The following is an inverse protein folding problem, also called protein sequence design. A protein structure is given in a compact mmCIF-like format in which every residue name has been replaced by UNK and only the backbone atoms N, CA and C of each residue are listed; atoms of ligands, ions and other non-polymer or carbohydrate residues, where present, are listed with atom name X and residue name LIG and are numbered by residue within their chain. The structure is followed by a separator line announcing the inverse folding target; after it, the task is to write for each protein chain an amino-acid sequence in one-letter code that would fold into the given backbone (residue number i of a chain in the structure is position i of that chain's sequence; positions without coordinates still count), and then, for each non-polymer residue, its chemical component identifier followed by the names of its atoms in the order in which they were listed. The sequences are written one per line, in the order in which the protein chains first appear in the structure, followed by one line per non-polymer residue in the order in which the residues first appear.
data_IF_494929299687
#
_entry.id   IF_494929299687
#
_cell.length_a   1.000
_cell.length_b   1.000
_cell.length_c   1.000
_cell.angle_alpha   90.00
_cell.angle_beta   90.00
_cell.angle_gamma   90.00
#
_symmetry.space_group_name_H-M   'P 1'
#
loop_
_entity.id
_entity.type
_entity.pdbx_description
1 polymer ?
#
# COMPACT_ATOMS: atom_id res chain seq x y z
N UNK A 1 7.39 -3.83 78.67
CA UNK A 1 6.67 -3.04 77.91
C UNK A 1 7.56 -2.94 76.74
N UNK A 2 6.76 -3.65 75.67
CA UNK A 2 7.67 -4.30 74.24
C UNK A 2 6.72 -3.53 73.61
N UNK A 3 7.27 -2.50 72.65
CA UNK A 3 6.73 -1.55 71.74
C UNK A 3 7.08 -2.87 70.05
N UNK A 4 5.74 -2.47 69.62
CA UNK A 4 5.51 -3.51 68.52
C UNK A 4 5.50 -2.10 67.34
N UNK A 5 6.85 -2.38 66.37
CA UNK A 5 6.80 -1.32 65.25
C UNK A 5 6.37 -2.06 64.39
N UNK A 6 5.39 -0.91 63.82
CA UNK A 6 4.38 -1.29 63.24
C UNK A 6 4.82 -0.46 61.18
N UNK A 7 5.85 -1.34 60.48
CA UNK A 7 6.13 -1.06 59.24
C UNK A 7 5.29 -0.67 58.41
N UNK A 8 4.93 0.26 57.93
CA UNK A 8 3.87 0.41 56.93
C UNK A 8 4.97 0.21 55.89
N UNK A 9 4.50 -0.97 55.07
CA UNK A 9 4.64 -0.90 53.31
C UNK A 9 4.11 -0.24 52.46
N UNK A 10 4.60 1.39 52.14
CA UNK A 10 3.71 1.59 50.88
C UNK A 10 3.81 1.07 49.74
N UNK A 11 2.78 -0.24 48.91
CA UNK A 11 2.56 -0.83 48.08
C UNK A 11 2.21 0.50 46.84
N UNK A 12 3.58 1.25 46.30
CA UNK A 12 3.34 2.02 45.22
C UNK A 12 2.45 1.19 44.35
N UNK A 13 1.34 0.79 43.72
CA UNK A 13 0.65 0.68 42.49
C UNK A 13 0.84 1.69 41.27
N UNK A 14 2.26 0.97 40.78
CA UNK A 14 3.16 1.73 39.70
C UNK A 14 1.50 1.91 38.56
N UNK A 15 0.31 2.92 38.24
CA UNK A 15 -0.47 2.74 37.20
C UNK A 15 0.05 2.59 35.91
N UNK A 16 -0.67 1.35 35.67
CA UNK A 16 0.01 0.61 34.16
C UNK A 16 -0.62 1.73 33.21
N UNK A 17 1.27 2.25 32.57
CA UNK A 17 1.07 3.28 31.21
C UNK A 17 0.32 2.94 30.30
N UNK A 18 -0.86 3.50 30.07
CA UNK A 18 -1.81 3.53 28.52
C UNK A 18 -1.73 3.34 27.21
N UNK A 19 -1.66 2.31 27.20
CA UNK A 19 -0.81 1.70 25.27
C UNK A 19 -1.02 2.97 24.66
N UNK A 20 -0.19 3.31 23.36
CA UNK A 20 -0.55 4.31 22.41
C UNK A 20 -1.57 3.19 21.09
N UNK A 21 -2.84 3.35 21.19
CA UNK A 21 -3.80 2.71 20.19
C UNK A 21 -3.62 3.38 18.87
N UNK A 22 -3.07 2.30 17.64
CA UNK A 22 -3.19 2.94 16.30
C UNK A 22 -4.28 1.59 15.91
N UNK A 23 -5.09 2.44 14.76
CA UNK A 23 -5.53 1.54 14.22
C UNK A 23 -5.05 1.44 13.26
N UNK A 24 -5.60 -0.17 12.30
CA UNK A 24 -5.18 -0.87 11.59
C UNK A 24 -6.31 -1.68 10.80
N UNK A 25 -6.91 -0.92 9.62
CA UNK A 25 -7.85 -1.31 8.73
C UNK A 25 -7.26 -1.80 7.49
N UNK A 26 -8.04 -3.21 7.68
CA UNK A 26 -7.31 -3.16 5.85
C UNK A 26 -8.23 -4.62 5.17
N UNK A 27 -7.69 -5.10 4.22
CA UNK A 27 -8.55 -6.48 3.56
C UNK A 27 -7.83 -7.53 4.59
N UNK A 28 -7.99 -8.17 4.96
CA UNK A 28 -7.16 -9.44 5.79
C UNK A 28 -8.17 -10.84 5.14
N UNK A 29 -9.13 -10.96 4.29
CA UNK A 29 -9.74 -11.81 4.12
C UNK A 29 -10.26 -11.59 2.49
N UNK A 30 -10.58 -12.20 1.57
CA UNK A 30 -10.90 -11.78 -0.05
C UNK A 30 -9.55 -12.19 -0.29
N UNK A 31 -10.10 -11.22 -1.91
CA UNK A 31 -9.07 -11.58 -3.15
C UNK A 31 -8.08 -10.69 -2.83
N UNK A 32 -7.91 -9.38 -1.70
CA UNK A 32 -7.02 -8.59 -1.47
C UNK A 32 -6.15 -8.59 -0.24
N UNK A 33 -6.47 -10.23 0.17
CA UNK A 33 -5.72 -10.70 1.23
C UNK A 33 -4.19 -10.60 1.20
N UNK A 34 -3.70 -10.76 0.50
CA UNK A 34 -2.06 -10.88 0.03
C UNK A 34 -1.78 -9.44 0.73
N UNK A 35 -1.95 -8.37 -0.18
CA UNK A 35 -1.80 -7.11 0.49
C UNK A 35 -2.21 -6.81 2.07
N UNK A 36 -3.14 -6.56 2.50
CA UNK A 36 -3.57 -6.56 3.81
C UNK A 36 -3.08 -7.00 5.02
N UNK A 37 -2.74 -9.00 4.39
CA UNK A 37 -2.04 -9.42 5.66
C UNK A 37 -0.40 -8.85 5.45
N UNK A 38 0.06 -8.68 4.36
CA UNK A 38 1.45 -8.32 4.00
C UNK A 38 1.50 -6.83 4.70
N UNK A 39 0.86 -5.88 4.58
CA UNK A 39 0.14 -4.70 4.93
C UNK A 39 0.40 -4.76 6.77
N UNK A 40 -0.67 -5.47 7.14
CA UNK A 40 -0.34 -5.65 8.82
C UNK A 40 0.89 -6.64 9.05
N UNK A 41 1.32 -6.69 8.71
CA UNK A 41 2.49 -8.12 9.23
C UNK A 41 3.50 -6.63 9.26
N UNK A 42 4.05 -5.96 7.95
CA UNK A 42 4.47 -5.06 8.39
C UNK A 42 4.63 -3.72 9.39
N UNK A 43 3.68 -3.76 9.66
CA UNK A 43 2.90 -2.56 10.56
C UNK A 43 3.48 -3.39 11.93
N UNK A 44 3.29 -4.64 12.06
CA UNK A 44 3.12 -5.25 13.27
C UNK A 44 4.91 -5.14 13.91
N UNK A 45 5.84 -5.95 12.62
CA UNK A 45 6.94 -5.27 12.89
C UNK A 45 7.89 -4.17 13.01
N UNK A 46 7.37 -2.75 12.54
CA UNK A 46 7.08 -1.70 12.92
C UNK A 46 7.40 -1.88 13.99
N UNK A 47 6.07 -1.70 14.76
CA UNK A 47 5.06 -1.28 16.33
C UNK A 47 6.47 -2.36 17.36
N UNK A 48 6.03 -3.53 16.70
CA UNK A 48 7.18 -4.26 17.60
C UNK A 48 9.05 -4.02 18.13
N UNK A 49 9.16 -3.44 16.74
CA UNK A 49 10.75 -3.00 17.20
C UNK A 49 10.84 -1.06 17.99
N UNK A 50 9.93 -0.26 17.49
CA UNK A 50 9.53 0.65 18.43
C UNK A 50 9.03 0.43 19.80
N UNK A 51 8.20 -0.80 20.11
CA UNK A 51 8.08 -1.02 21.82
C UNK A 51 9.46 -1.51 22.02
N UNK A 52 10.27 -2.14 21.35
CA UNK A 52 11.35 -2.81 21.75
C UNK A 52 12.01 -1.75 22.16
N UNK A 53 12.47 -0.05 21.71
CA UNK A 53 12.89 1.05 21.86
C UNK A 53 12.59 1.62 22.73
N UNK A 54 11.44 1.28 23.35
CA UNK A 54 10.67 1.92 25.04
C UNK A 54 9.52 3.15 24.39
N UNK A 55 9.00 2.46 23.28
CA UNK A 55 7.59 2.95 22.79
C UNK A 55 7.68 4.28 21.95
N UNK A 56 6.43 4.86 21.93
CA UNK A 56 5.94 6.52 21.55
C UNK A 56 6.05 6.97 22.93
N UNK A 57 6.96 8.18 23.45
CA UNK A 57 6.56 8.76 24.18
C UNK A 57 6.15 8.17 25.73
N UNK A 58 7.36 7.53 25.89
CA UNK A 58 7.17 6.37 27.04
C UNK A 58 6.40 5.25 27.12
N UNK A 59 5.28 5.12 26.04
CA UNK A 59 3.95 4.19 26.10
C UNK A 59 4.38 3.07 25.27
N UNK A 60 3.82 1.95 25.75
CA UNK A 60 3.92 1.21 24.41
C UNK A 60 2.55 1.18 23.35
N UNK A 61 3.09 1.10 22.41
CA UNK A 61 1.90 1.22 20.54
C UNK A 61 1.25 -0.49 21.27
N UNK A 62 -0.15 0.11 21.08
CA UNK A 62 -0.78 -1.46 21.00
C UNK A 62 -1.80 -1.07 19.75
N UNK A 63 -1.78 -1.98 18.63
CA UNK A 63 -2.28 -2.18 17.10
C UNK A 63 -3.74 -2.67 16.77
N UNK A 64 -4.88 -2.15 16.82
CA UNK A 64 -6.21 -2.13 16.92
C UNK A 64 -6.45 -2.37 15.26
N UNK A 65 -6.61 -3.87 15.24
CA UNK A 65 -6.72 -4.75 14.04
C UNK A 65 -8.01 -4.68 13.63
N UNK A 66 -8.44 -4.38 12.14
CA UNK A 66 -10.27 -4.28 11.79
C UNK A 66 -9.94 -5.46 10.13
N UNK A 67 -10.19 -5.83 10.09
CA UNK A 67 -10.85 -6.64 8.89
C UNK A 67 -11.83 -6.09 8.05
N UNK A 68 -11.80 -5.70 6.99
CA UNK A 68 -12.76 -4.60 6.21
C UNK A 68 -13.35 -5.54 4.89
N UNK A 69 -12.74 -6.58 4.82
CA UNK A 69 -12.79 -7.45 3.68
C UNK A 69 -12.46 -7.15 2.43
N UNK A 70 -12.23 -5.51 2.09
CA UNK A 70 -12.02 -5.54 0.72
C UNK A 70 -13.79 -4.57 0.22
N UNK A 71 -14.16 -4.19 1.75
CA UNK A 71 -15.86 -4.05 1.44
C UNK A 71 -16.07 -2.31 1.62
N UNK A 72 -16.59 -1.68 1.05
CA UNK A 72 -16.71 0.13 1.36
C UNK A 72 -17.29 0.06 2.80
N UNK A 73 -18.77 -0.35 2.74
CA UNK A 73 -19.93 -0.39 3.24
C UNK A 73 -19.21 -0.77 5.17
N UNK A 74 -18.12 -1.77 4.97
CA UNK A 74 -17.59 -2.76 6.08
C UNK A 74 -16.26 -1.67 6.90
N UNK A 75 -16.01 -0.86 5.58
CA UNK A 75 -14.84 0.43 6.11
C UNK A 75 -15.31 1.16 6.66
N UNK A 76 -16.68 1.57 6.37
CA UNK A 76 -17.25 2.85 7.34
C UNK A 76 -17.81 2.19 8.77
N UNK A 77 -18.15 0.95 9.14
CA UNK A 77 -18.32 0.40 10.17
C UNK A 77 -17.13 0.51 10.94
N UNK A 78 -16.16 0.04 10.22
CA UNK A 78 -14.71 -0.14 10.91
C UNK A 78 -14.00 1.42 11.45
N UNK A 79 -13.87 2.06 10.39
CA UNK A 79 -13.65 3.65 10.80
C UNK A 79 -14.52 3.84 12.47
N UNK A 80 -15.56 3.61 12.57
CA UNK A 80 -16.55 3.90 13.70
C UNK A 80 -16.28 3.49 14.27
N UNK A 81 -16.17 2.16 14.34
CA UNK A 81 -15.47 1.41 15.22
C UNK A 81 -14.57 1.65 16.07
N UNK A 82 -12.99 2.35 15.39
CA UNK A 82 -12.09 2.67 15.66
C UNK A 82 -11.75 3.92 16.88
N UNK A 83 -12.93 4.49 15.80
CA UNK A 83 -12.93 5.93 16.44
C UNK A 83 -13.58 6.12 17.62
N UNK A 84 -14.46 5.35 17.49
CA UNK A 84 -15.90 5.56 18.89
C UNK A 84 -15.24 4.69 20.50
N UNK A 85 -15.13 3.29 19.76
CA UNK A 85 -14.88 2.43 20.75
C UNK A 85 -13.36 2.56 21.61
N UNK A 86 -12.43 2.14 20.24
CA UNK A 86 -10.91 2.05 20.56
C UNK A 86 -10.80 3.19 20.76
N UNK A 87 -10.74 4.53 20.60
CA UNK A 87 -10.79 5.69 20.09
C UNK A 87 -9.23 5.42 20.01
N UNK A 88 -8.64 5.16 18.82
CA UNK A 88 -7.54 5.13 18.02
C UNK A 88 -7.04 6.81 17.75
N UNK A 89 -5.26 6.73 17.99
CA UNK A 89 -5.37 8.37 18.02
C UNK A 89 -4.54 8.78 16.06
N UNK A 90 -4.45 7.21 15.51
CA UNK A 90 -4.07 7.69 14.32
C UNK A 90 -4.30 6.37 13.86
N UNK A 91 -4.14 5.98 12.35
CA UNK A 91 -4.30 5.03 11.78
C UNK A 91 -3.40 4.85 10.82
N UNK A 92 -2.95 3.08 10.20
CA UNK A 92 -2.28 3.21 9.47
C UNK A 92 -3.08 1.88 7.99
N UNK A 93 -3.30 2.35 6.89
CA UNK A 93 -4.14 1.30 6.51
C UNK A 93 -4.85 1.99 5.23
N UNK A 94 -5.24 2.31 5.02
CA UNK A 94 -6.04 0.69 4.09
C UNK A 94 -5.93 -0.03 2.54
N UNK A 95 -6.36 -0.93 2.27
CA UNK A 95 -6.08 -1.71 1.01
C UNK A 95 -6.49 -1.34 -0.48
N UNK A 96 -8.15 -1.29 0.15
CA UNK A 96 -9.10 -1.63 -1.08
C UNK A 96 -9.10 0.86 -1.52
N UNK A 97 -8.62 1.43 -2.84
CA UNK A 97 -9.11 2.12 -2.97
C UNK A 97 -10.90 2.93 -2.81
N UNK A 98 -11.71 1.31 -3.06
CA UNK A 98 -13.09 1.85 -2.42
C UNK A 98 -13.43 2.20 -1.08
N UNK A 99 -12.61 1.49 -0.27
CA UNK A 99 -13.08 1.48 1.28
C UNK A 99 -12.11 2.55 1.59
N UNK A 100 -10.99 2.43 0.91
CA UNK A 100 -10.39 4.06 1.69
C UNK A 100 -11.11 5.25 1.89
N UNK A 101 -12.17 5.78 0.45
CA UNK A 101 -12.82 6.44 -0.49
C UNK A 101 -13.86 6.60 0.77
N UNK A 102 -14.42 5.51 1.04
CA UNK A 102 -15.49 5.64 1.89
C UNK A 102 -15.51 6.06 3.29
N UNK A 103 -14.48 5.39 3.58
CA UNK A 103 -13.77 5.61 5.47
C UNK A 103 -12.87 7.07 5.88
N UNK A 104 -12.55 7.31 4.63
CA UNK A 104 -11.63 8.72 5.08
C UNK A 104 -12.59 9.83 5.54
N UNK A 105 -13.82 10.23 5.42
CA UNK A 105 -14.46 11.16 5.51
C UNK A 105 -14.52 10.89 7.73
N UNK A 106 -14.83 9.83 7.80
CA UNK A 106 -15.01 9.52 9.37
C UNK A 106 -13.50 9.90 9.66
N UNK A 107 -12.50 9.82 9.52
CA UNK A 107 -11.14 10.15 10.15
C UNK A 107 -11.03 11.80 10.22
N UNK A 108 -11.10 12.38 9.09
CA UNK A 108 -10.71 13.75 8.73
C UNK A 108 -11.89 14.26 9.35
N UNK A 109 -13.19 13.61 9.89
CA UNK A 109 -13.60 14.61 10.67
C UNK A 109 -13.47 14.60 11.98
N UNK A 110 -13.33 13.60 12.40
CA UNK A 110 -12.51 13.11 13.72
C UNK A 110 -11.34 13.59 14.23
N UNK A 111 -10.50 14.53 13.06
CA UNK A 111 -9.76 14.93 13.36
C UNK A 111 -8.19 14.11 13.89
N UNK A 112 -8.22 12.69 13.22
CA UNK A 112 -7.29 11.51 13.31
C UNK A 112 -6.63 11.18 12.02
N UNK A 113 -5.11 11.75 12.19
CA UNK A 113 -4.65 11.24 10.74
C UNK A 113 -3.91 10.12 10.44
N UNK A 114 -4.01 9.70 9.13
CA UNK A 114 -4.39 8.29 8.20
C UNK A 114 -3.29 8.05 7.55
N UNK A 115 -2.06 7.47 7.48
CA UNK A 115 -1.61 6.99 6.55
C UNK A 115 -1.96 5.84 5.96
N UNK A 116 -2.34 6.13 4.57
CA UNK A 116 -2.48 5.10 3.53
C UNK A 116 -1.52 4.21 3.08
N UNK A 117 -1.71 3.29 3.14
CA UNK A 117 -0.46 2.27 2.93
C UNK A 117 -0.43 1.75 2.15
N UNK A 118 -1.43 1.48 1.26
CA UNK A 118 -1.59 0.58 0.18
C UNK A 118 -2.67 1.06 -1.04
N UNK A 119 -3.47 2.03 -0.58
CA UNK A 119 -4.81 2.10 -1.55
C UNK A 119 -3.72 3.15 -2.22
N UNK A 120 -4.27 3.49 -3.64
CA UNK A 120 -3.20 4.13 -4.61
C UNK A 120 -4.10 5.13 -5.38
N UNK A 121 -5.25 5.19 -5.40
CA UNK A 121 -5.73 6.26 -5.97
C UNK A 121 -5.38 7.91 -5.88
N UNK A 122 -5.48 8.65 -6.89
CA UNK A 122 -4.64 10.23 -6.77
C UNK A 122 -5.80 11.04 -5.84
N UNK A 123 -6.72 10.56 -6.18
CA UNK A 123 -7.85 11.50 -5.45
C UNK A 123 -8.06 10.88 -3.91
N UNK A 124 -7.15 9.70 -3.14
CA UNK A 124 -7.64 9.89 -1.81
C UNK A 124 -6.93 10.86 -0.63
N UNK A 125 -5.76 11.70 -1.26
CA UNK A 125 -5.08 12.94 -0.54
C UNK A 125 -5.63 14.11 -1.12
N UNK A 126 -6.46 13.85 -1.50
CA UNK A 126 -6.75 15.59 -2.84
C UNK A 126 -8.09 15.42 -2.29
N UNK A 127 -8.77 14.41 -1.75
CA UNK A 127 -10.40 14.66 -1.94
C UNK A 127 -11.03 15.64 -0.37
N UNK A 128 -9.82 16.53 0.51
CA UNK A 128 -10.35 17.17 1.26
C UNK A 128 -9.23 18.20 1.15
N UNK A 129 -9.64 19.42 0.10
CA UNK A 129 -9.20 20.54 -0.03
C UNK A 129 -8.96 21.33 1.07
N UNK A 130 -7.80 22.08 1.22
CA UNK A 130 -7.75 23.20 1.86
C UNK A 130 -8.48 24.33 1.74
N UNK A 131 -8.84 24.57 2.65
CA UNK A 131 -10.09 25.79 3.13
C UNK A 131 -9.52 26.86 4.11
N UNK A 132 -8.77 28.16 3.64
CA UNK A 132 -8.12 28.44 5.31
C UNK A 132 -7.51 27.66 5.84
N UNK A 133 -7.90 27.66 7.31
CA UNK A 133 -6.68 27.20 8.28
C UNK A 133 -7.47 25.66 8.81
N UNK A 134 -7.87 24.91 7.48
CA UNK A 134 -8.80 23.58 7.47
C UNK A 134 -7.32 22.74 7.48
N UNK A 135 -7.25 21.62 7.99
CA UNK A 135 -6.08 20.51 7.92
C UNK A 135 -6.90 19.16 7.21
N UNK A 136 -5.89 18.39 6.14
CA UNK A 136 -5.97 17.05 5.78
C UNK A 136 -5.66 16.15 6.39
N UNK A 137 -6.41 15.03 7.00
CA UNK A 137 -5.42 14.24 7.29
C UNK A 137 -4.79 13.17 7.26
N UNK A 138 -4.72 13.07 5.68
CA UNK A 138 -4.59 12.05 5.00
C UNK A 138 -3.67 12.02 4.20
N UNK A 139 -2.48 10.96 4.58
CA UNK A 139 -1.41 10.95 3.89
C UNK A 139 -0.87 9.59 2.68
N UNK A 140 -0.03 9.31 2.30
CA UNK A 140 0.18 8.14 1.50
C UNK A 140 1.67 8.36 1.76
N UNK A 141 2.08 6.41 1.67
CA UNK A 141 3.39 5.98 1.98
C UNK A 141 3.50 4.90 0.20
N UNK A 142 2.24 4.74 -0.15
CA UNK A 142 2.22 3.66 -1.34
C UNK A 142 2.41 4.85 -2.55
N UNK A 143 3.11 3.77 -3.51
CA UNK A 143 2.88 4.54 -4.90
C UNK A 143 1.68 5.18 -5.69
N UNK A 144 1.40 6.37 -5.80
CA UNK A 144 0.01 6.81 -6.13
C UNK A 144 -0.05 6.43 -7.40
N UNK A 145 -1.58 6.40 -8.09
CA UNK A 145 -1.61 5.79 -9.62
C UNK A 145 -1.18 6.59 -10.59
N UNK A 146 -1.20 7.72 -10.38
CA UNK A 146 -0.52 8.90 -11.03
C UNK A 146 0.74 9.01 -11.44
N UNK A 147 1.22 8.40 -10.09
CA UNK A 147 2.94 7.50 -10.76
C UNK A 147 3.28 6.82 -11.49
N UNK A 148 2.29 5.38 -10.99
CA UNK A 148 1.91 4.06 -11.44
C UNK A 148 1.53 3.98 -13.04
N UNK A 149 0.52 4.89 -13.53
CA UNK A 149 0.32 5.05 -14.70
C UNK A 149 1.34 5.62 -15.91
N UNK A 150 1.80 6.30 -15.61
CA UNK A 150 3.25 6.94 -16.50
C UNK A 150 4.25 5.71 -16.43
N UNK A 151 4.51 5.41 -15.60
CA UNK A 151 5.59 4.14 -15.72
C UNK A 151 5.27 3.01 -16.42
N UNK A 152 3.80 2.96 -16.64
CA UNK A 152 3.48 1.76 -16.98
C UNK A 152 3.05 1.93 -18.82
N UNK A 153 2.76 3.14 -19.01
CA UNK A 153 2.86 4.07 -20.61
C UNK A 153 4.01 3.83 -20.71
N UNK A 154 4.99 4.22 -20.24
CA UNK A 154 6.62 4.31 -20.52
C UNK A 154 7.60 3.09 -20.91
N UNK A 155 7.01 1.99 -19.58
CA UNK A 155 7.43 0.63 -20.31
C UNK A 155 6.68 0.11 -21.57
N UNK A 156 5.36 0.43 -21.59
CA UNK A 156 4.52 -0.01 -22.94
C UNK A 156 5.29 0.48 -24.31
N UNK A 157 5.42 1.72 -24.37
CA UNK A 157 5.26 2.66 -25.03
C UNK A 157 6.94 3.26 -25.78
N UNK A 158 7.72 3.56 -25.09
CA UNK A 158 8.71 4.18 -24.96
C UNK A 158 9.73 3.02 -25.14
N UNK A 159 10.07 2.08 -24.03
CA UNK A 159 10.76 0.90 -23.77
C UNK A 159 10.70 -0.56 -24.82
N UNK A 160 9.63 -0.32 -25.12
CA UNK A 160 8.81 -1.93 -26.09
C UNK A 160 8.22 -1.29 -27.65
N UNK A 161 8.00 0.17 -27.80
CA UNK A 161 7.75 0.77 -28.79
C UNK A 161 6.22 0.43 -29.55
N UNK A 162 5.38 -0.12 -28.38
CA UNK A 162 3.85 -0.59 -28.75
C UNK A 162 3.43 0.69 -29.16
N UNK A 163 2.02 0.59 -29.74
CA UNK A 163 1.14 1.52 -29.98
C UNK A 163 -0.02 1.44 -30.22
N UNK A 164 -0.70 -0.22 -30.29
CA UNK A 164 -2.06 -0.41 -29.98
C UNK A 164 -1.87 -0.96 -28.74
N UNK A 165 -2.44 -0.39 -27.77
CA UNK A 165 -2.61 -1.21 -26.14
C UNK A 165 -3.97 -1.50 -25.13
N UNK A 166 -4.56 -2.45 -25.14
CA UNK A 166 -5.74 -2.70 -24.49
C UNK A 166 -5.05 -2.27 -23.11
N UNK A 167 -6.55 -1.55 -22.62
CA UNK A 167 -6.90 -1.47 -21.06
C UNK A 167 -7.36 -2.97 -20.68
N UNK A 168 -7.42 -3.51 -18.84
CA UNK A 168 -8.31 -4.56 -18.73
C UNK A 168 -8.23 -3.94 -17.36
N UNK A 169 -9.22 -3.27 -16.72
CA UNK A 169 -9.10 -2.87 -15.60
C UNK A 169 -10.53 -3.49 -14.79
N UNK A 170 -10.64 -3.80 -13.40
CA UNK A 170 -11.79 -4.25 -12.95
C UNK A 170 -12.85 -2.94 -12.51
N UNK A 171 -14.50 -3.30 -11.99
CA UNK A 171 -15.24 -2.42 -11.82
C UNK A 171 -15.26 -1.96 -10.31
N UNK A 172 -14.30 -1.63 -9.33
CA UNK A 172 -14.15 -0.98 -8.13
C UNK A 172 -13.29 0.07 -8.42
N UNK A 173 -13.33 1.20 -7.39
CA UNK A 173 -12.67 2.47 -7.35
C UNK A 173 -11.44 2.32 -7.86
N UNK A 174 -10.93 0.80 -7.68
CA UNK A 174 -9.64 1.53 -7.80
C UNK A 174 -9.43 0.83 -9.76
N UNK A 175 -9.64 -0.03 -9.96
CA UNK A 175 -9.80 -0.22 -11.40
C UNK A 175 -10.71 0.72 -12.36
N UNK A 176 -11.40 2.01 -11.63
CA UNK A 176 -11.91 2.87 -12.77
C UNK A 176 -11.09 3.87 -12.67
N UNK A 177 -10.49 4.21 -11.32
CA UNK A 177 -9.16 5.29 -11.09
C UNK A 177 -7.88 5.14 -11.56
N UNK A 178 -7.65 4.06 -12.02
CA UNK A 178 -6.49 3.12 -13.08
C UNK A 178 -6.77 3.34 -13.96
N UNK A 179 -7.68 3.20 -14.71
CA UNK A 179 -8.46 3.55 -15.96
C UNK A 179 -8.23 4.86 -16.61
N UNK A 180 -8.64 5.44 -15.92
CA UNK A 180 -8.59 6.64 -16.24
C UNK A 180 -6.93 7.60 -16.40
N UNK A 181 -6.21 7.10 -15.02
CA UNK A 181 -4.70 7.37 -15.13
C UNK A 181 -3.97 7.22 -16.55
N UNK A 182 -4.30 5.50 -16.72
CA UNK A 182 -3.30 5.21 -17.53
C UNK A 182 -4.46 5.65 -19.21
N UNK A 183 -5.65 6.21 -19.30
CA UNK A 183 -6.38 6.79 -20.39
C UNK A 183 -5.42 8.42 -21.08
N UNK A 184 -5.31 9.26 -19.35
CA UNK A 184 -4.46 10.47 -19.52
C UNK A 184 -2.97 10.19 -19.85
N UNK A 185 -2.16 9.07 -18.95
CA UNK A 185 -1.14 8.95 -19.80
C UNK A 185 -0.49 8.70 -20.58
N UNK A 186 -1.59 8.04 -22.07
CA UNK A 186 -1.53 7.46 -23.14
C UNK A 186 -1.87 8.56 -23.98
N UNK A 187 -2.59 9.51 -23.71
CA UNK A 187 -2.82 10.83 -24.08
C UNK A 187 -2.05 11.50 -24.10
N UNK A 188 -0.66 12.04 -23.16
CA UNK A 188 0.64 12.25 -23.39
C UNK A 188 1.46 11.94 -24.13
N UNK A 189 1.27 10.93 -24.52
CA UNK A 189 1.84 10.03 -26.17
C UNK A 189 0.70 10.14 -27.21
N UNK A 190 0.27 11.23 -27.58
CA UNK A 190 -1.10 10.86 -28.70
C UNK A 190 -1.45 9.62 -28.94
N UNK A 191 -1.27 8.94 -27.43
CA UNK A 191 -2.99 7.42 -28.13
C UNK A 191 -3.65 7.75 -27.57
N UNK A 192 -4.85 6.51 -28.25
CA UNK A 192 -5.92 6.27 -27.21
C UNK A 192 -5.91 4.67 -27.35
N UNK A 193 -6.22 4.08 -26.60
CA UNK A 193 -6.54 2.14 -25.75
C UNK A 193 -7.14 1.87 -27.38
N UNK A 194 -6.76 0.73 -28.02
CA UNK A 194 -6.86 -0.02 -29.02
C UNK A 194 -7.95 -0.59 -28.40
N UNK A 195 -8.36 -0.92 -27.20
CA UNK A 195 -9.67 -1.87 -26.89
C UNK A 195 -9.84 -1.39 -25.06
N UNK A 196 -10.63 -0.97 -24.61
CA UNK A 196 -10.96 -1.15 -23.00
C UNK A 196 -11.90 -2.07 -22.71
N UNK A 197 -11.79 -2.79 -21.95
CA UNK A 197 -12.20 -4.01 -21.10
C UNK A 197 -13.09 -3.76 -19.43
N UNK A 198 -13.69 -3.45 -18.86
CA UNK A 198 -14.02 -3.37 -17.37
C UNK A 198 -14.97 -5.26 -17.14
N UNK A 199 -14.33 -5.31 -15.84
CA UNK A 199 -14.91 -6.76 -15.33
C UNK A 199 -15.03 -6.60 -14.27
N UNK A 200 -15.83 -7.72 -13.93
CA UNK A 200 -16.39 -7.71 -12.23
C UNK A 200 -15.26 -8.32 -11.20
N UNK A 201 -15.21 -8.39 -10.06
CA UNK A 201 -14.64 -8.93 -8.88
C UNK A 201 -14.89 -10.52 -9.38
N UNK A 202 -14.45 -11.15 -9.31
CA UNK A 202 -14.38 -13.31 -9.19
C UNK A 202 -14.94 -13.01 -11.39
N UNK A 203 -14.70 -12.69 -11.96
CA UNK A 203 -14.93 -12.71 -13.46
C UNK A 203 -14.28 -13.91 -13.84
N UNK A 204 -14.29 -14.77 -14.34
CA UNK A 204 -14.16 -15.99 -14.89
C UNK A 204 -14.12 -16.24 -16.30
N UNK A 205 -14.61 -15.62 -17.16
CA UNK A 205 -14.60 -15.20 -18.43
C UNK A 205 -14.80 -13.99 -19.33
N UNK A 206 -13.08 -14.10 -19.60
CA UNK A 206 -12.74 -12.86 -20.34
C UNK A 206 -12.84 -13.45 -21.61
N UNK A 207 -12.45 -14.36 -21.96
CA UNK A 207 -12.64 -14.80 -23.51
C UNK A 207 -12.88 -14.01 -24.35
N UNK A 208 -14.28 -13.31 -24.46
CA UNK A 208 -15.10 -12.30 -25.28
C UNK A 208 -14.33 -10.66 -25.42
N UNK A 209 -14.01 -10.29 -24.50
CA UNK A 209 -12.87 -9.40 -24.42
C UNK A 209 -11.40 -9.66 -24.59
N UNK A 210 -10.84 -10.43 -24.49
CA UNK A 210 -9.63 -10.93 -24.94
C UNK A 210 -9.84 -10.99 -27.19
N UNK A 211 -10.38 -11.63 -27.33
CA UNK A 211 -10.82 -11.78 -28.67
C UNK A 211 -10.96 -10.05 -29.61
N UNK A 212 -12.09 -9.56 -28.33
CA UNK A 212 -12.30 -7.73 -28.95
C UNK A 212 -11.21 -7.18 -28.91
N UNK A 213 -9.71 -7.22 -27.99
CA UNK A 213 -8.75 -6.78 -27.56
C UNK A 213 -7.91 -7.22 -29.15
N UNK A 214 -7.74 -8.64 -28.99
CA UNK A 214 -6.96 -9.36 -30.13
C UNK A 214 -7.68 -8.52 -31.83
N UNK A 215 -8.68 -8.44 -31.86
CA UNK A 215 -9.65 -7.59 -33.10
C UNK A 215 -9.24 -6.53 -33.42
N UNK A 216 -8.97 -5.95 -32.16
CA UNK A 216 -8.70 -4.51 -32.33
C UNK A 216 -6.67 -4.46 -32.94
N UNK A 217 -6.25 -5.21 -32.75
CA UNK A 217 -4.51 -5.70 -33.43
C UNK A 217 -3.86 -5.05 -31.83
N UNK A 218 -4.58 -5.37 -30.50
CA UNK A 218 -3.35 -4.86 -29.32
C UNK A 218 -2.09 -5.55 -29.53
N UNK A 219 -0.92 -5.04 -28.68
CA UNK A 219 0.50 -5.06 -28.65
C UNK A 219 0.69 -5.84 -27.64
N UNK A 220 0.21 -5.00 -26.55
CA UNK A 220 0.26 -5.66 -25.13
C UNK A 220 -0.87 -4.81 -24.48
N UNK A 221 -1.69 -5.56 -23.31
CA UNK A 221 -2.21 -5.63 -21.88
C UNK A 221 -1.62 -4.29 -21.27
N UNK A 222 -2.28 -3.60 -20.64
CA UNK A 222 -2.08 -2.42 -20.07
C UNK A 222 -3.42 -3.07 -18.51
N UNK A 223 -3.09 -3.28 -16.97
CA UNK A 223 -3.74 -3.92 -16.42
C UNK A 223 -4.12 -2.54 -14.70
N UNK A 224 -5.44 -2.65 -14.66
CA UNK A 224 -5.58 -2.26 -13.13
C UNK A 224 -6.73 -3.13 -12.73
N UNK A 225 -6.24 -4.13 -12.17
CA UNK A 225 -7.33 -5.13 -11.38
C UNK A 225 -6.29 -5.45 -10.39
N UNK A 226 -6.95 -6.60 -9.65
CA UNK A 226 -6.27 -7.30 -8.55
C UNK A 226 -6.32 -8.88 -8.92
N UNK A 227 -5.13 -9.32 -7.84
CA UNK A 227 -4.88 -10.39 -8.50
C UNK A 227 -5.04 -11.84 -8.40
N UNK A 228 -6.49 -12.10 -8.67
CA UNK A 228 -7.21 -13.52 -8.99
C UNK A 228 -7.77 -13.34 -10.31
N UNK A 229 -8.01 -12.23 -10.67
CA UNK A 229 -8.38 -12.12 -12.18
C UNK A 229 -7.55 -11.25 -12.75
N UNK A 230 -6.53 -10.89 -12.81
CA UNK A 230 -5.16 -10.76 -13.35
C UNK A 230 -5.18 -12.23 -13.91
N UNK A 231 -5.04 -13.48 -12.59
CA UNK A 231 -4.46 -14.60 -13.12
C UNK A 231 -5.22 -15.22 -14.13
N UNK A 232 -6.83 -14.97 -13.89
CA UNK A 232 -7.78 -15.58 -15.41
C UNK A 232 -7.46 -14.53 -16.17
N UNK A 233 -7.26 -13.57 -16.56
CA UNK A 233 -6.98 -13.04 -17.66
C UNK A 233 -5.51 -13.73 -18.57
N UNK A 234 -4.61 -13.75 -17.87
CA UNK A 234 -3.08 -14.70 -18.64
C UNK A 234 -3.46 -16.35 -18.79
N UNK A 235 -4.46 -16.80 -17.70
CA UNK A 235 -4.98 -17.79 -18.01
C UNK A 235 -5.70 -18.14 -19.41
N UNK A 236 -6.40 -17.37 -19.70
CA UNK A 236 -7.94 -16.91 -20.42
C UNK A 236 -6.67 -16.71 -21.80
N UNK A 237 -5.43 -15.84 -21.90
CA UNK A 237 -5.06 -15.52 -22.72
C UNK A 237 -4.47 -16.78 -23.27
N UNK A 238 -3.58 -17.31 -22.37
CA UNK A 238 -2.56 -18.81 -22.69
C UNK A 238 -4.09 -19.73 -23.64
N UNK A 239 -4.80 -20.02 -22.95
CA UNK A 239 -5.95 -20.90 -23.76
C UNK A 239 -6.62 -20.47 -25.00
N UNK A 240 -6.22 -19.31 -25.05
CA UNK A 240 -6.81 -19.16 -26.86
C UNK A 240 -5.34 -18.48 -27.41
N UNK A 241 -4.39 -19.01 -27.05
CA UNK A 241 -2.77 -19.09 -28.02
C UNK A 241 -2.42 -18.21 -28.30
N UNK A 242 -2.68 -17.03 -27.44
CA UNK A 242 -2.77 -15.44 -27.69
C UNK A 242 -1.83 -14.51 -26.96
N UNK A 243 -0.27 -14.42 -27.27
CA UNK A 243 0.72 -14.31 -26.45
C UNK A 243 1.20 -12.71 -26.39
N UNK A 244 0.85 -11.76 -25.61
CA UNK A 244 1.25 -10.09 -25.64
C UNK A 244 1.79 -10.37 -24.33
N UNK A 245 2.38 -9.36 -24.45
CA UNK A 245 2.89 -8.99 -22.39
C UNK A 245 1.67 -8.27 -21.90
N UNK A 246 2.01 -8.72 -20.25
CA UNK A 246 0.80 -7.84 -19.81
C UNK A 246 1.90 -6.84 -18.82
N UNK A 247 1.69 -5.49 -18.83
CA UNK A 247 1.69 -4.60 -18.45
C UNK A 247 1.06 -3.73 -17.34
N UNK A 248 1.46 -3.74 -15.86
CA UNK A 248 0.62 -3.24 -15.12
C UNK A 248 0.71 -2.51 -13.91
N UNK A 249 -0.37 -2.21 -13.05
CA UNK A 249 0.24 -2.05 -11.75
C UNK A 249 0.70 -2.74 -10.77
N UNK A 250 0.83 -2.52 -9.46
CA UNK A 250 2.02 -3.40 -8.88
C UNK A 250 1.30 -4.85 -8.19
N UNK A 251 -0.36 -4.87 -8.13
CA UNK A 251 -1.10 -5.97 -7.97
C UNK A 251 -0.76 -7.37 -8.71
N UNK A 252 -0.03 -6.84 -9.94
CA UNK A 252 0.54 -8.53 -10.54
C UNK A 252 1.62 -8.75 -9.94
N UNK A 253 2.25 -8.42 -8.81
CA UNK A 253 3.02 -9.03 -7.97
C UNK A 253 2.65 -9.79 -6.56
N UNK A 254 1.40 -9.57 -6.73
CA UNK A 254 0.54 -10.44 -5.47
C UNK A 254 0.81 -11.62 -5.55
N UNK A 255 1.04 -12.61 -4.88
CA UNK A 255 1.31 -14.41 -4.69
C UNK A 255 -0.21 -14.89 -5.19
N UNK A 256 -1.15 -14.84 -5.11
CA UNK A 256 -2.27 -14.85 -6.02
C UNK A 256 -2.77 -14.76 -7.25
N UNK A 257 -1.75 -13.85 -8.36
CA UNK A 257 -1.52 -13.41 -9.33
C UNK A 257 -0.41 -14.87 -9.63
N UNK A 258 0.67 -14.66 -9.38
CA UNK A 258 1.67 -15.59 -9.63
C UNK A 258 1.78 -16.89 -9.34
N UNK A 259 0.41 -17.43 -8.31
CA UNK A 259 0.26 -18.70 -8.14
C UNK A 259 -0.62 -19.61 -9.03
N UNK A 260 -1.59 -18.38 -9.54
CA UNK A 260 -3.18 -18.83 -9.67
C UNK A 260 -2.51 -18.82 -11.26
N UNK A 261 -1.49 -18.05 -12.30
CA UNK A 261 -1.00 -18.06 -13.56
C UNK A 261 -0.67 -18.85 -13.63
N UNK A 262 0.56 -19.41 -12.65
CA UNK A 262 1.85 -19.77 -12.48
C UNK A 262 2.65 -19.45 -14.05
N UNK A 263 3.18 -20.73 -15.06
CA UNK A 263 3.95 -20.59 -16.01
C UNK A 263 2.84 -19.24 -17.16
N UNK A 264 1.20 -19.36 -17.12
CA UNK A 264 0.76 -18.06 -18.05
C UNK A 264 1.37 -16.67 -17.54
N UNK A 265 1.65 -16.78 -16.17
CA UNK A 265 1.99 -15.36 -15.27
C UNK A 265 3.57 -14.58 -15.81
N UNK A 266 4.19 -15.68 -16.44
CA UNK A 266 5.76 -15.33 -16.89
C UNK A 266 5.58 -14.33 -17.86
N UNK A 267 6.72 -13.11 -17.46
CA UNK A 267 7.26 -12.31 -18.57
C UNK A 267 6.30 -11.04 -18.50
N UNK A 268 5.28 -11.00 -16.92
CA UNK A 268 4.59 -10.28 -16.58
C UNK A 268 5.34 -8.66 -16.24
N UNK A 269 5.16 -7.61 -16.74
CA UNK A 269 5.40 -6.36 -15.96
C UNK A 269 4.77 -5.62 -14.99
N UNK A 270 5.21 -4.79 -13.92
CA UNK A 270 4.42 -4.17 -13.28
C UNK A 270 5.66 -3.21 -12.45
N UNK A 271 4.88 -1.89 -11.97
CA UNK A 271 5.71 -0.87 -11.30
C UNK A 271 5.40 -1.59 -9.52
N UNK A 272 6.96 -1.24 -9.13
CA UNK A 272 6.86 -1.79 -7.66
C UNK A 272 7.73 -0.43 -6.92
N UNK A 273 7.48 -0.70 -5.65
CA UNK A 273 8.13 -0.01 -4.56
C UNK A 273 9.34 -0.55 -4.17
N UNK A 274 9.12 -2.28 -4.26
CA UNK A 274 10.29 -2.36 -2.94
C UNK A 274 9.80 -4.26 -4.29
N UNK A 275 11.15 -4.78 -3.80
CA UNK A 275 11.48 -5.80 -4.82
C UNK A 275 12.38 -6.25 -4.00
N UNK A 276 12.34 -7.37 -2.94
CA UNK A 276 13.33 -8.54 -2.18
C UNK A 276 14.13 -9.31 -3.12
N UNK A 277 15.25 -9.06 -3.08
CA UNK A 277 16.40 -9.64 -3.30
C UNK A 277 17.76 -9.84 -2.39
N UNK A 278 18.54 -11.31 -3.02
CA UNK A 278 19.42 -12.01 -2.43
C UNK A 278 20.31 -11.39 -2.01
N UNK A 279 20.50 -9.72 -2.37
CA UNK A 279 22.00 -9.09 -2.21
C UNK A 279 21.45 -8.03 -1.66
N UNK A 280 20.08 -7.71 -1.06
CA UNK A 280 19.67 -6.91 -0.07
C UNK A 280 21.11 -6.91 1.01
N UNK A 281 21.00 -6.17 1.65
CA UNK A 281 21.81 -5.18 2.71
C UNK A 281 21.47 -4.28 4.01
N UNK A 282 21.93 -4.00 4.83
CA UNK A 282 21.44 -3.27 5.69
C UNK A 282 19.80 -3.05 5.98
N UNK A 283 19.25 -2.02 5.90
CA UNK A 283 17.90 -2.29 6.16
C UNK A 283 16.82 -3.06 5.95
N UNK A 284 17.11 -3.20 4.72
CA UNK A 284 16.37 -4.36 3.90
C UNK A 284 16.71 -5.41 3.60
N UNK A 285 17.87 -6.04 4.41
CA UNK A 285 17.97 -7.02 5.09
C UNK A 285 17.40 -7.63 6.42
N UNK A 286 17.99 -6.88 7.14
CA UNK A 286 17.27 -6.02 8.72
C UNK A 286 15.73 -6.27 8.39
N UNK A 287 14.81 -5.76 7.23
CA UNK A 287 13.14 -5.94 7.42
C UNK A 287 13.16 -7.36 7.01
N UNK A 288 13.93 -7.72 6.31
CA UNK A 288 13.06 -9.76 5.66
C UNK A 288 13.95 -10.47 6.48
N UNK A 289 15.13 -10.18 7.82
CA UNK A 289 15.41 -11.56 8.47
C UNK A 289 14.36 -10.82 10.21
N UNK A 290 13.46 -9.86 10.12
CA UNK A 290 12.82 -9.25 10.97
C UNK A 290 11.67 -9.94 10.93
N UNK A 291 10.98 -10.10 9.69
CA UNK A 291 9.57 -10.43 9.14
C UNK A 291 9.81 -11.84 8.96
N UNK A 292 10.88 -12.38 8.74
CA UNK A 292 10.96 -14.27 8.62
C UNK A 292 11.17 -14.45 10.50
N UNK A 293 11.55 -13.87 11.10
CA UNK A 293 11.78 -14.20 12.41
C UNK A 293 10.05 -14.09 13.30
N UNK A 294 9.92 -12.79 12.97
CA UNK A 294 8.72 -12.55 13.86
C UNK A 294 7.62 -13.65 13.42
N UNK A 295 7.38 -13.63 12.06
CA UNK A 295 6.03 -14.49 11.41
C UNK A 295 6.21 -16.20 10.57
N UNK A 296 7.50 -16.40 11.20
CA UNK A 296 8.00 -17.69 10.86
C UNK A 296 8.08 -18.08 9.21
N UNK A 297 8.12 -16.92 8.42
CA UNK A 297 7.91 -17.30 6.35
C UNK A 297 8.72 -16.42 5.98
N UNK A 298 9.47 -16.98 5.04
CA UNK A 298 10.43 -16.01 4.34
C UNK A 298 9.47 -15.83 2.95
N UNK A 299 8.49 -16.28 2.86
CA UNK A 299 7.27 -15.61 1.45
C UNK A 299 6.97 -14.55 1.98
N UNK A 300 6.83 -13.53 1.58
CA UNK A 300 5.81 -12.32 1.80
C UNK A 300 5.01 -12.35 0.47
N UNK A 301 3.79 -12.42 0.88
CA UNK A 301 2.74 -12.23 0.34
C UNK A 301 2.38 -11.40 -0.99
N UNK A 302 2.69 -10.17 -0.42
CA UNK A 302 2.49 -8.85 -0.75
C UNK A 302 3.56 -8.11 -0.57
N UNK A 303 5.38 -8.07 -1.12
CA UNK A 303 6.36 -7.44 -0.38
C UNK A 303 6.31 -5.97 -0.36
N UNK A 304 5.64 -4.74 -1.71
CA UNK A 304 5.63 -4.24 -1.29
C UNK A 304 4.49 -3.40 -0.51
N UNK A 305 3.81 -4.09 -0.34
CA UNK A 305 2.48 -3.89 1.47
C UNK A 305 3.27 -4.16 2.22
N UNK A 306 3.80 -5.21 1.90
CA UNK A 306 4.58 -5.20 3.75
C UNK A 306 5.65 -3.74 4.22
N UNK A 307 6.57 -3.35 3.03
CA UNK A 307 7.25 -2.40 3.34
C UNK A 307 6.57 -0.81 3.44
N UNK A 308 5.84 -1.01 3.14
CA UNK A 308 4.88 0.15 2.86
C UNK A 308 3.85 0.33 4.06
N UNK A 309 3.72 -0.54 4.83
CA UNK A 309 3.44 -0.48 5.76
C UNK A 309 3.51 -0.48 7.22
N UNK A 310 5.15 -1.04 6.80
CA UNK A 310 6.20 -0.94 7.97
C UNK A 310 7.10 0.67 7.61
N UNK A 311 6.84 1.06 6.62
CA UNK A 311 7.51 2.79 6.74
C UNK A 311 6.45 3.53 6.82
N UNK A 312 5.41 3.54 6.65
CA UNK A 312 4.45 4.23 6.82
C UNK A 312 4.43 4.02 8.80
N UNK A 313 4.19 3.09 9.47
CA UNK A 313 4.30 2.77 10.83
C UNK A 313 5.12 3.84 11.50
N UNK A 314 6.79 3.33 10.43
CA UNK A 314 7.50 4.21 10.73
C UNK A 314 7.91 6.03 10.91
N UNK A 315 6.95 6.50 10.03
CA UNK A 315 6.82 7.91 9.42
C UNK A 315 5.86 8.02 10.23
N UNK A 316 4.59 7.60 10.47
CA UNK A 316 3.84 8.55 11.93
C UNK A 316 4.49 8.16 13.42
N UNK A 317 5.76 7.04 13.59
CA UNK A 317 5.88 7.29 14.83
C UNK A 317 6.86 8.29 15.15
N UNK A 318 7.28 8.74 13.80
CA UNK A 318 8.28 9.71 14.19
C UNK A 318 7.45 10.96 14.14
N UNK A 319 6.52 11.52 13.72
CA UNK A 319 5.57 12.58 13.78
C UNK A 319 5.22 12.88 14.91
N UNK A 320 4.52 11.90 15.79
CA UNK A 320 4.38 11.47 16.74
C UNK A 320 5.29 11.66 18.05
N UNK A 321 6.42 11.05 17.88
CA UNK A 321 7.60 11.64 18.70
C UNK A 321 8.38 13.40 18.48
N UNK A 322 8.24 13.74 17.40
CA UNK A 322 8.57 15.19 17.15
C UNK A 322 7.13 16.21 17.73
N UNK A 323 5.88 16.00 17.49
CA UNK A 323 4.89 16.21 17.92
C UNK A 323 4.82 16.18 19.87
N UNK A 324 5.08 15.31 20.61
CA UNK A 324 5.15 15.31 21.44
C UNK A 324 3.95 14.88 22.19
N UNK A 325 2.81 14.76 21.56
CA UNK A 325 1.70 15.08 21.60
C UNK A 325 0.48 13.81 20.48
N UNK A 326 -0.37 13.25 21.16
CA UNK A 326 -0.83 12.50 20.72
C UNK A 326 -2.37 12.98 19.73
N UNK A 327 -2.32 15.06 19.97
CA UNK A 327 -3.36 15.26 19.04
C UNK A 327 -2.89 15.10 17.66
N UNK A 328 -4.69 14.78 17.07
CA UNK A 328 -3.97 14.84 15.16
C UNK A 328 -3.92 16.18 14.94
N UNK A 329 -3.94 17.16 15.10
CA UNK A 329 -3.51 18.39 14.43
C UNK A 329 -2.29 18.67 14.84
N UNK A 330 -1.77 18.57 15.52
CA UNK A 330 0.07 18.43 16.31
C UNK A 330 0.58 17.18 15.32
N UNK A 331 0.08 15.75 15.34
CA UNK A 331 0.83 14.84 14.40
C UNK A 331 0.92 15.33 13.05
N UNK A 332 -0.36 15.78 12.50
CA UNK A 332 -0.50 16.17 10.98
C UNK A 332 0.89 17.27 10.98
N UNK A 333 0.73 18.35 11.49
CA UNK A 333 1.63 19.46 11.35
C UNK A 333 3.00 18.89 11.52
N UNK A 334 3.62 17.79 12.36
CA UNK A 334 4.79 17.27 12.19
C UNK A 334 5.27 16.38 11.30
N UNK A 335 4.14 15.58 10.34
CA UNK A 335 3.98 14.62 9.35
C UNK A 335 4.46 15.69 8.11
N UNK A 336 3.82 16.41 8.29
CA UNK A 336 3.85 18.19 7.20
C UNK A 336 5.29 18.70 7.37
N UNK A 337 5.81 18.71 8.65
CA UNK A 337 7.13 19.42 9.12
C UNK A 337 8.25 18.36 9.77
N UNK A 338 8.44 17.08 8.81
CA UNK A 338 9.18 15.73 9.58
C UNK A 338 10.84 16.73 9.87
N UNK A 339 11.23 16.50 11.02
CA UNK A 339 12.39 17.22 10.87
C UNK A 339 13.85 16.34 10.52
N UNK A 340 13.51 15.17 10.85
CA UNK A 340 14.83 13.89 10.92
C UNK A 340 14.06 13.10 9.62
N UNK A 341 15.41 12.77 9.15
CA UNK A 341 15.36 11.41 7.84
C UNK A 341 14.65 10.32 8.69
N UNK A 342 13.27 9.82 7.78
CA UNK A 342 13.37 8.56 8.33
C UNK A 342 13.69 7.50 7.40
N UNK A 343 14.07 6.69 8.07
CA UNK A 343 14.59 5.49 7.30
C UNK A 343 13.53 4.25 7.24
N UNK A 344 13.29 4.15 6.40
CA UNK A 344 12.34 2.97 5.37
C UNK A 344 13.09 2.15 4.46
N UNK A 345 12.72 0.74 4.32
CA UNK A 345 12.91 -0.19 3.73
C UNK A 345 12.38 0.59 2.29
N UNK A 346 11.79 0.56 2.00
CA UNK A 346 11.27 1.76 0.43
C UNK A 346 12.65 2.53 0.27
N UNK A 347 12.88 3.58 1.20
CA UNK A 347 13.71 4.44 0.81
C UNK A 347 14.10 5.34 2.05
N UNK A 348 14.81 6.18 2.09
CA UNK A 348 15.00 7.14 3.38
C UNK A 348 14.03 8.54 2.65
N UNK A 349 13.17 8.34 3.82
CA UNK A 349 12.28 10.08 3.65
C UNK A 349 12.47 11.03 4.32
N UNK A 350 13.14 12.13 3.32
CA UNK A 350 13.70 13.60 4.23
C UNK A 350 12.30 14.13 3.52
N UNK A 351 11.78 14.39 4.65
CA UNK A 351 10.61 15.82 4.95
C UNK A 351 9.46 15.26 3.49
N UNK A 352 9.17 13.90 3.61
CA UNK A 352 8.22 13.87 2.24
C UNK A 352 6.88 14.56 2.25
N UNK A 353 6.35 14.89 3.15
CA UNK A 353 5.42 15.69 3.00
C UNK A 353 5.42 17.25 3.32
N UNK A 354 4.35 17.77 2.50
CA UNK A 354 4.14 19.15 2.78
C UNK A 354 2.57 19.77 3.34
N UNK A 355 2.49 20.66 3.72
CA UNK A 355 0.74 21.08 3.72
C UNK A 355 0.05 20.90 2.38
N UNK A 356 0.36 21.06 1.63
CA UNK A 356 -0.05 20.62 -0.13
C UNK A 356 0.53 19.77 -0.75
N UNK A 357 1.32 19.23 -0.19
CA UNK A 357 1.47 17.07 -0.78
C UNK A 357 1.80 16.59 0.58
N UNK A 358 0.83 15.45 0.19
CA UNK A 358 0.60 14.33 1.27
C UNK A 358 1.09 13.31 0.60
N UNK A 359 2.08 12.90 -0.73
CA UNK A 359 2.53 11.93 -1.18
C UNK A 359 3.76 11.76 -0.81
N UNK A 360 4.24 10.36 -0.20
CA UNK A 360 5.84 10.35 0.31
C UNK A 360 6.38 9.53 -1.04
N UNK A 361 6.19 9.49 -2.10
CA UNK A 361 6.95 8.64 -3.05
C UNK A 361 7.16 9.79 -4.09
N UNK A 362 8.00 9.92 -4.68
CA UNK A 362 8.50 10.53 -6.09
C UNK A 362 8.79 9.68 -7.08
N UNK A 363 8.00 9.97 -8.61
CA UNK A 363 8.42 9.23 -9.31
C UNK A 363 10.00 8.38 -9.91
N UNK A 364 11.18 9.12 -9.27
CA UNK A 364 12.21 8.68 -9.32
C UNK A 364 12.38 7.14 -8.48
N UNK A 365 11.36 6.91 -7.09
CA UNK A 365 11.61 5.68 -6.37
C UNK A 365 10.84 4.60 -7.29
N UNK A 366 9.93 4.07 -7.82
CA UNK A 366 9.32 2.65 -8.30
C UNK A 366 9.92 2.84 -9.16
N UNK A 367 10.38 1.09 -9.64
CA UNK A 367 10.90 0.28 -10.78
C UNK A 367 9.92 -0.32 -11.23
N UNK A 368 10.38 -0.70 -12.33
CA UNK A 368 9.79 -2.07 -12.86
C UNK A 368 10.34 -3.53 -12.75
N UNK A 369 9.21 -4.05 -12.03
CA UNK A 369 9.45 -5.45 -11.93
C UNK A 369 8.82 -6.09 -13.08
N UNK A 370 9.01 -7.25 -13.03
CA UNK A 370 8.63 -8.40 -13.86
C UNK A 370 8.30 -9.71 -13.05
N UNK A 371 7.76 -10.47 -13.52
CA UNK A 371 8.03 -11.75 -13.13
C UNK A 371 8.75 -12.98 -13.81
N UNK A 372 9.43 -13.86 -13.15
CA UNK A 372 10.39 -14.69 -13.61
C UNK A 372 10.86 -15.94 -12.67
N UNK A 373 10.26 -17.09 -13.35
CA UNK A 373 10.35 -18.27 -12.53
C UNK A 373 9.75 -18.46 -11.11
N UNK A 374 8.06 -17.64 -11.15
CA UNK A 374 7.29 -17.85 -10.43
C UNK A 374 8.25 -16.54 -9.21
N UNK A 375 8.71 -15.53 -9.14
CA UNK A 375 8.96 -14.68 -8.47
C UNK A 375 9.21 -13.33 -9.07
N UNK A 376 9.09 -12.22 -8.26
CA UNK A 376 9.68 -10.66 -8.99
C UNK A 376 11.07 -10.45 -8.51
N UNK A 377 11.30 -10.18 -10.11
CA UNK A 377 12.67 -9.66 -10.28
C UNK A 377 12.56 -8.24 -11.06
N UNK A 378 13.89 -7.33 -10.89
CA UNK A 378 13.93 -6.17 -11.41
C UNK A 378 13.89 -6.42 -13.28
N UNK A 379 13.08 -5.79 -13.45
CA UNK A 379 12.94 -5.79 -15.38
C UNK A 379 14.34 -5.16 -15.78
N UNK A 380 15.07 -4.40 -15.11
CA UNK A 380 16.42 -3.53 -15.77
C UNK A 380 17.44 -3.52 -14.49
N UNK A 381 18.79 -4.32 -14.69
CA UNK A 381 19.53 -4.56 -13.55
C UNK A 381 19.79 -2.96 -13.07
N UNK A 382 20.24 -1.98 -14.09
CA UNK A 382 20.32 -0.80 -13.31
C UNK A 382 19.44 0.11 -12.15
N UNK A 383 18.08 -0.95 -12.37
CA UNK A 383 17.15 -0.23 -11.25
C UNK A 383 17.25 -0.65 -9.73
N UNK A 384 18.43 -1.98 -9.75
CA UNK A 384 18.29 -2.26 -8.29
C UNK A 384 19.31 -1.79 -7.56
N UNK A 385 20.36 -0.51 -8.57
CA UNK A 385 21.13 0.63 -7.71
C UNK A 385 20.48 1.46 -7.49
N UNK A 386 19.36 1.48 -7.50
CA UNK A 386 18.28 3.06 -6.81
C UNK A 386 17.60 2.55 -5.76
N UNK A 387 17.36 1.36 -5.37
CA UNK A 387 17.12 0.87 -4.30
C UNK A 387 17.86 0.33 -3.63
#
# INVERSE_FOLDING_TARGET
MGGALLCLVCSLATAAVQPIRIGVPGAFTGGSAPMGLSMRNGIRLAAAEINRSGGLLGRPIELVERDDGGLPARGIKVAQQLLTQERVVAVVGFVNTGVALAASKNYQDARVPVMLAVATAAILTRQFPLHGNSDNFIFRVAAADDLQAPLIVREAVQRSAYRKLAIFADNTNYGYQGLMELERALGQHGLKPSYVARFNLQERDMANALLQARNAGSQAILTYAIGPELAELANTMARMDWKVPIIGSWTLSMSNFIDNAGPNGEGARMVQSYIPDEDDSGRRRDFLDGYQWLFHTRRIPSPPSAAQGYDGMKLLAEAIRQAGSLDGVAIVHALENLRQPVAGVITTYKQPFSRTDHEALELNVPVIGKVERGRVVYAYPADKLRQ
#
